data_IF_459547911136
#
_entry.id   IF_459547911136
#
_cell.length_a   1.000
_cell.length_b   1.000
_cell.length_c   1.000
_cell.angle_alpha   90.00
_cell.angle_beta   90.00
_cell.angle_gamma   90.00
#
_symmetry.space_group_name_H-M   'P 1'
#
loop_
_entity.id
_entity.type
_entity.pdbx_description
1 polymer ?
#
# COMPACT_ATOMS: atom_id res chain seq x y z
N UNK A 1 -39.00 -14.80 13.75
CA UNK A 1 -37.40 -15.28 14.00
C UNK A 1 -36.44 -14.16 13.55
N UNK A 2 -35.52 -13.88 14.41
CA UNK A 2 -34.38 -12.92 14.71
C UNK A 2 -33.98 -13.26 13.21
N UNK A 3 -33.69 -12.11 12.28
CA UNK A 3 -33.04 -12.27 11.41
C UNK A 3 -31.54 -11.54 11.93
N UNK A 4 -30.60 -12.89 12.25
CA UNK A 4 -29.41 -12.11 12.71
C UNK A 4 -28.91 -11.31 11.45
N UNK A 5 -29.00 -9.87 12.03
CA UNK A 5 -27.99 -9.54 10.94
C UNK A 5 -26.29 -9.45 11.23
N UNK A 6 -25.70 -10.43 10.15
CA UNK A 6 -24.64 -10.20 10.41
C UNK A 6 -24.02 -8.96 10.21
N UNK A 7 -22.90 -8.15 11.06
CA UNK A 7 -22.03 -7.19 10.61
C UNK A 7 -21.41 -7.28 9.15
N UNK A 8 -21.40 -5.75 8.74
CA UNK A 8 -21.00 -5.57 7.29
C UNK A 8 -19.51 -5.54 7.66
N UNK A 9 -18.66 -6.63 6.67
CA UNK A 9 -17.50 -6.44 6.88
C UNK A 9 -16.42 -5.71 5.49
N UNK A 10 -15.40 -5.50 6.19
CA UNK A 10 -14.72 -4.40 5.58
C UNK A 10 -13.53 -5.13 5.07
N UNK A 11 -12.79 -5.44 4.30
CA UNK A 11 -11.62 -6.48 3.50
C UNK A 11 -10.36 -5.22 2.88
N UNK A 12 -9.65 -5.08 4.18
CA UNK A 12 -8.66 -4.00 3.61
C UNK A 12 -7.31 -5.08 2.82
N UNK A 13 -7.20 -4.77 1.87
CA UNK A 13 -6.00 -5.09 0.86
C UNK A 13 -5.06 -4.51 1.13
N UNK A 14 -3.78 -5.07 1.80
CA UNK A 14 -2.13 -4.56 1.97
C UNK A 14 -1.56 -5.72 1.31
N UNK A 15 -0.53 -4.53 0.87
CA UNK A 15 0.69 -4.93 0.27
C UNK A 15 1.13 -4.07 -0.50
N UNK A 16 2.50 -3.88 -0.89
CA UNK A 16 3.41 -3.02 -1.45
C UNK A 16 3.37 -2.92 -2.99
N UNK A 17 3.40 -1.90 -3.50
CA UNK A 17 3.39 -1.55 -4.93
C UNK A 17 4.19 -2.53 -5.44
N UNK A 18 3.52 -2.88 -6.61
CA UNK A 18 4.03 -4.12 -7.39
C UNK A 18 3.85 -5.68 -6.74
N UNK A 19 3.29 -5.34 -6.04
CA UNK A 19 2.71 -7.08 -5.04
C UNK A 19 2.11 -7.93 -5.61
N UNK A 20 0.97 -7.95 -6.28
CA UNK A 20 0.36 -8.02 -6.76
C UNK A 20 -1.15 -7.44 -6.93
N UNK A 21 -1.73 -6.68 -5.64
CA UNK A 21 -2.66 -6.07 -5.10
C UNK A 21 -3.60 -6.12 -5.79
N UNK A 22 -3.57 -5.08 -7.01
CA UNK A 22 -4.51 -5.24 -7.88
C UNK A 22 -5.31 -6.38 -8.70
N UNK A 23 -4.27 -7.54 -9.20
CA UNK A 23 -5.06 -8.94 -9.06
C UNK A 23 -5.74 -9.39 -8.01
N UNK A 24 -5.08 -9.30 -6.68
CA UNK A 24 -6.17 -9.72 -5.72
C UNK A 24 -7.14 -9.12 -5.21
N UNK A 25 -7.27 -7.93 -6.00
CA UNK A 25 -8.48 -6.89 -5.55
C UNK A 25 -9.54 -7.21 -6.72
N UNK A 26 -9.19 -7.30 -7.88
CA UNK A 26 -10.00 -7.75 -8.99
C UNK A 26 -10.71 -9.54 -8.55
N UNK A 27 -9.68 -10.15 -8.38
CA UNK A 27 -10.05 -11.33 -7.81
C UNK A 27 -11.35 -11.41 -6.57
N UNK A 28 -10.94 -10.58 -5.84
CA UNK A 28 -12.05 -10.40 -4.57
C UNK A 28 -13.34 -9.61 -5.06
N UNK A 29 -13.37 -8.61 -5.97
CA UNK A 29 -14.45 -8.09 -6.56
C UNK A 29 -15.31 -9.10 -7.61
N UNK A 30 -14.47 -9.80 -8.43
CA UNK A 30 -15.41 -11.11 -9.26
C UNK A 30 -15.83 -12.15 -8.28
N UNK A 31 -15.36 -11.90 -6.85
CA UNK A 31 -16.28 -12.83 -6.28
C UNK A 31 -17.08 -12.25 -5.07
N UNK A 32 -17.08 -11.02 -5.55
CA UNK A 32 -18.52 -10.19 -5.59
C UNK A 32 -18.17 -9.34 -3.81
N UNK A 33 -17.35 -8.75 -3.44
CA UNK A 33 -17.02 -7.61 -2.34
C UNK A 33 -17.29 -6.49 -3.42
N UNK A 34 -18.16 -5.77 -3.20
CA UNK A 34 -18.15 -4.08 -3.33
C UNK A 34 -16.54 -3.44 -3.38
N UNK A 35 -16.15 -2.67 -4.77
CA UNK A 35 -15.00 -1.98 -4.20
C UNK A 35 -15.09 -0.31 -4.66
N UNK A 36 -16.60 -0.29 -4.35
CA UNK A 36 -16.79 1.28 -4.75
C UNK A 36 -17.34 1.65 -6.23
N UNK A 37 -17.10 2.67 -6.37
CA UNK A 37 -18.15 3.84 -8.05
C UNK A 37 -16.46 4.28 -8.47
N UNK A 38 -15.92 4.72 -7.53
CA UNK A 38 -14.75 5.92 -8.56
C UNK A 38 -13.61 5.41 -8.38
N UNK A 39 -13.55 4.25 -9.72
CA UNK A 39 -12.22 3.42 -9.72
C UNK A 39 -10.87 3.81 -10.63
N UNK A 40 -10.41 4.13 -10.12
CA UNK A 40 -8.85 4.78 -10.92
C UNK A 40 -8.87 4.04 -12.68
N UNK A 41 -8.97 4.71 -13.67
CA UNK A 41 -8.82 3.70 -14.63
C UNK A 41 -7.15 3.24 -15.05
N UNK A 42 -7.02 2.52 -15.92
CA UNK A 42 -6.04 1.86 -16.58
C UNK A 42 -5.03 2.62 -16.63
N UNK A 43 -3.76 2.85 -16.13
CA UNK A 43 -2.50 3.48 -16.87
C UNK A 43 -1.48 3.02 -17.18
N UNK A 44 -0.28 4.09 -16.66
CA UNK A 44 1.21 3.55 -17.81
C UNK A 44 1.66 2.37 -16.32
N UNK A 45 1.99 1.36 -16.99
CA UNK A 45 2.37 0.02 -15.76
C UNK A 45 1.55 -0.39 -15.37
N UNK A 46 0.01 -0.22 -15.68
CA UNK A 46 -0.53 -1.23 -15.21
C UNK A 46 -2.06 -1.39 -16.19
N UNK A 47 -2.07 -1.85 -17.15
CA UNK A 47 -3.05 -1.76 -18.83
C UNK A 47 -4.03 -2.27 -18.02
N UNK A 48 -4.06 -3.51 -16.98
CA UNK A 48 -5.00 -4.32 -16.73
C UNK A 48 -6.30 -3.60 -15.57
N UNK A 49 -5.73 -2.62 -14.91
CA UNK A 49 -6.47 -1.18 -13.81
C UNK A 49 -5.61 -1.41 -12.68
N UNK A 50 -5.42 -0.16 -11.88
CA UNK A 50 -5.27 -0.30 -10.59
C UNK A 50 -5.92 -0.96 -9.51
N UNK A 51 -7.01 -1.06 -10.02
CA UNK A 51 -8.82 -1.36 -8.78
C UNK A 51 -8.13 -0.48 -7.49
N UNK A 52 -8.02 0.91 -7.63
CA UNK A 52 -7.75 1.52 -6.40
C UNK A 52 -9.01 2.39 -5.95
N UNK A 53 -9.84 2.78 -5.31
CA UNK A 53 -10.91 3.99 -5.35
C UNK A 53 -9.81 4.90 -5.30
N UNK A 54 -10.50 6.34 -5.99
CA UNK A 54 -10.03 7.46 -6.33
C UNK A 54 -9.54 8.32 -5.41
N UNK A 55 -10.73 8.31 -4.29
CA UNK A 55 -10.50 9.31 -3.33
C UNK A 55 -10.00 8.43 -2.40
N UNK A 56 -9.80 7.27 -1.85
CA UNK A 56 -8.83 6.64 -1.16
C UNK A 56 -7.51 6.98 -1.28
N UNK A 57 -7.12 6.73 -2.55
CA UNK A 57 -5.94 6.68 -2.64
C UNK A 57 -5.50 8.42 -2.79
N UNK A 58 -6.49 9.55 -2.75
CA UNK A 58 -5.74 10.72 -2.96
C UNK A 58 -6.34 11.16 -1.19
N UNK A 59 -6.97 10.53 -0.24
CA UNK A 59 -6.93 10.76 1.33
C UNK A 59 -5.46 10.05 1.48
N UNK A 60 -5.30 9.08 1.27
CA UNK A 60 -3.37 8.37 1.94
C UNK A 60 -2.67 9.59 1.58
N UNK A 61 -2.60 9.56 -0.25
CA UNK A 61 -1.93 10.81 -0.38
C UNK A 61 -1.45 11.82 0.34
N UNK A 62 -2.78 12.99 0.32
CA UNK A 62 -3.04 13.83 1.27
C UNK A 62 -2.44 13.76 2.68
N UNK A 63 -2.53 12.77 3.95
CA UNK A 63 -2.58 12.17 4.51
C UNK A 63 -1.11 12.14 5.08
N UNK A 64 -0.09 11.55 4.14
CA UNK A 64 1.28 11.21 3.73
C UNK A 64 2.11 12.34 3.67
N UNK A 65 1.36 13.64 2.75
CA UNK A 65 1.96 14.68 2.46
C UNK A 65 1.76 15.70 3.59
N UNK A 66 0.66 16.04 3.97
CA UNK A 66 0.94 16.69 5.69
C UNK A 66 1.96 16.36 6.50
N UNK A 67 2.61 15.21 6.67
CA UNK A 67 3.44 14.72 7.47
C UNK A 67 5.23 14.67 6.56
N UNK A 68 5.18 15.83 5.74
CA UNK A 68 6.15 15.48 4.33
C UNK A 68 6.54 14.40 3.73
N UNK A 69 5.59 13.34 3.96
CA UNK A 69 6.61 12.00 2.99
C UNK A 69 5.66 11.52 2.13
N UNK A 70 5.94 11.00 1.53
CA UNK A 70 5.32 10.28 -0.17
C UNK A 70 5.62 9.01 0.17
N UNK A 71 5.06 8.37 -1.10
CA UNK A 71 4.19 6.77 -1.24
C UNK A 71 6.07 6.37 -1.21
N UNK A 72 7.02 6.72 -0.97
CA UNK A 72 8.44 6.28 -1.65
C UNK A 72 9.16 6.31 -0.36
N UNK A 73 8.76 7.24 1.00
CA UNK A 73 9.50 7.62 1.79
C UNK A 73 9.94 6.28 2.66
N UNK A 74 10.76 5.97 3.52
CA UNK A 74 11.70 4.99 4.23
C UNK A 74 11.15 5.19 5.49
N UNK A 75 10.61 6.46 6.26
CA UNK A 75 10.95 6.90 7.28
C UNK A 75 9.37 6.79 7.82
N UNK A 76 9.64 6.45 9.11
CA UNK A 76 8.01 6.16 9.89
C UNK A 76 7.06 7.52 9.56
N UNK A 77 6.13 7.59 9.88
CA UNK A 77 5.11 8.56 10.49
C UNK A 77 5.32 8.04 12.24
N UNK A 78 4.87 9.43 12.59
CA UNK A 78 5.11 9.54 14.65
C UNK A 78 4.27 8.92 15.16
N UNK A 79 4.56 8.03 16.25
CA UNK A 79 3.57 6.93 16.53
C UNK A 79 2.30 7.68 16.82
N UNK A 80 1.97 9.03 17.20
CA UNK A 80 0.71 9.21 17.60
C UNK A 80 0.12 10.08 16.12
N UNK A 81 0.70 9.80 15.26
CA UNK A 81 -0.12 10.42 14.09
C UNK A 81 -1.87 10.12 13.64
N UNK A 82 -2.39 9.25 13.90
CA UNK A 82 -3.53 8.97 13.85
C UNK A 82 -4.55 10.19 14.63
N UNK A 83 -4.08 10.23 15.79
CA UNK A 83 -4.49 11.06 17.13
C UNK A 83 -4.51 12.96 16.97
N UNK A 84 -3.36 13.34 15.48
CA UNK A 84 -3.28 14.38 15.18
C UNK A 84 -4.11 14.80 14.46
N UNK A 85 -3.94 16.39 13.89
CA UNK A 85 -4.98 16.59 13.13
C UNK A 85 -4.72 16.08 12.01
N UNK A 86 -4.06 15.93 11.34
CA UNK A 86 -4.03 15.43 9.82
C UNK A 86 -5.02 13.80 9.66
N UNK A 87 -4.54 12.94 10.91
CA UNK A 87 -5.08 12.13 11.12
C UNK A 87 -6.42 11.96 11.06
N UNK A 88 -6.84 12.96 12.36
CA UNK A 88 -7.99 13.05 12.19
C UNK A 88 -8.80 13.81 11.51
N UNK A 89 -8.29 14.53 10.16
CA UNK A 89 -8.88 15.05 9.33
C UNK A 89 -9.42 13.97 7.63
N UNK A 90 -8.27 12.97 7.89
CA UNK A 90 -8.45 11.65 6.79
C UNK A 90 -9.60 11.00 7.83
N UNK A 91 -9.49 10.77 8.78
CA UNK A 91 -10.88 9.85 9.24
C UNK A 91 -12.14 10.35 9.31
N UNK A 92 -12.31 11.78 9.15
CA UNK A 92 -13.29 12.47 8.44
C UNK A 92 -13.90 11.96 7.43
N UNK A 93 -12.80 12.21 6.43
CA UNK A 93 -13.43 12.28 5.26
C UNK A 93 -13.07 10.81 4.65
N UNK A 94 -12.47 9.65 5.60
CA UNK A 94 -13.09 7.99 5.04
C UNK A 94 -14.14 7.82 5.63
N UNK A 95 -14.52 8.40 6.87
CA UNK A 95 -16.11 7.96 7.03
C UNK A 95 -17.06 8.66 6.25
N UNK A 96 -16.57 10.46 5.64
CA UNK A 96 -17.35 10.28 4.47
C UNK A 96 -18.07 9.12 2.58
N UNK A 97 -16.42 8.89 3.15
CA UNK A 97 -16.50 8.06 1.74
C UNK A 97 -16.76 6.69 2.16
N UNK A 98 -16.91 6.09 3.16
CA UNK A 98 -17.45 5.21 3.55
C UNK A 98 -19.27 4.57 3.40
N UNK A 99 -19.66 5.95 4.27
CA UNK A 99 -21.10 6.13 4.24
C UNK A 99 -21.37 6.26 3.06
N UNK A 100 -20.74 7.22 1.88
CA UNK A 100 -21.58 7.39 0.32
C UNK A 100 -21.33 6.29 -0.53
N UNK A 101 -20.24 5.33 -0.19
CA UNK A 101 -20.33 4.08 -2.02
C UNK A 101 -20.31 2.94 -0.72
N UNK A 102 -20.61 2.75 0.48
CA UNK A 102 -20.15 1.77 0.94
C UNK A 102 -21.47 1.33 1.71
N UNK A 103 -22.37 1.88 2.26
CA UNK A 103 -23.42 1.51 2.99
C UNK A 103 -24.39 0.50 2.56
N UNK A 104 -24.70 -0.09 3.29
CA UNK A 104 -25.90 -1.00 2.96
C UNK A 104 -24.84 -2.34 2.54
N UNK A 105 -23.75 -2.17 2.23
CA UNK A 105 -22.80 -3.31 1.30
C UNK A 105 -22.64 -4.36 2.28
N UNK A 106 -22.91 -5.57 2.11
CA UNK A 106 -22.74 -6.74 3.48
C UNK A 106 -20.94 -6.53 2.97
N UNK A 107 -20.44 -6.67 2.22
CA UNK A 107 -18.76 -7.05 1.95
C UNK A 107 -18.17 -6.16 1.33
N UNK A 108 -17.78 -5.03 1.62
CA UNK A 108 -16.33 -4.33 0.90
C UNK A 108 -15.28 -4.31 1.10
N UNK A 109 -14.64 -3.87 -0.13
CA UNK A 109 -12.89 -4.16 -0.17
C UNK A 109 -12.16 -3.32 -0.71
N UNK A 110 -11.12 -2.47 -0.01
CA UNK A 110 -10.48 -1.36 -0.44
C UNK A 110 -9.16 -1.71 -0.57
N UNK A 111 -8.60 -1.04 -1.98
CA UNK A 111 -6.85 -1.03 -1.34
C UNK A 111 -5.97 0.01 -1.84
N UNK A 112 -5.48 0.67 -1.47
CA UNK A 112 -4.16 1.28 -1.90
C UNK A 112 -2.72 1.04 -1.40
N UNK A 113 -1.85 0.90 -1.72
CA UNK A 113 -0.30 0.22 -1.39
C UNK A 113 -0.49 0.96 -0.45
N UNK A 114 -0.73 2.60 -0.60
CA UNK A 114 -0.19 3.24 0.82
C UNK A 114 -1.01 3.32 2.16
N UNK A 115 -1.82 2.38 2.21
CA UNK A 115 -3.09 1.71 3.16
C UNK A 115 -2.01 1.42 4.19
N UNK A 116 -1.53 0.81 3.57
CA UNK A 116 -0.13 -0.16 4.18
C UNK A 116 0.35 0.56 5.33
N UNK A 117 0.91 2.33 5.13
CA UNK A 117 1.51 3.36 6.33
C UNK A 117 0.22 4.05 7.26
N UNK A 118 -0.73 3.81 6.24
CA UNK A 118 -2.24 4.84 7.20
C UNK A 118 -2.94 3.87 7.56
N UNK A 119 -3.37 2.40 7.44
CA UNK A 119 -4.37 1.20 8.42
C UNK A 119 -4.58 1.94 9.28
N UNK A 120 -4.30 2.38 10.37
CA UNK A 120 -5.08 3.09 11.79
C UNK A 120 -6.21 3.25 11.42
N UNK A 121 -6.34 4.54 10.67
CA UNK A 121 -7.12 5.15 10.12
C UNK A 121 -8.47 4.21 9.48
N UNK A 122 -8.07 4.01 8.70
CA UNK A 122 -8.94 3.01 7.98
C UNK A 122 -9.79 1.96 9.01
N UNK A 123 -8.87 1.28 9.95
CA UNK A 123 -9.22 0.43 10.76
C UNK A 123 -10.51 1.12 11.52
N UNK A 124 -10.30 2.15 11.73
CA UNK A 124 -11.09 3.07 13.15
C UNK A 124 -12.11 3.09 12.63
N UNK A 125 -12.13 3.65 11.28
CA UNK A 125 -13.01 4.63 10.28
C UNK A 125 -14.19 3.56 10.16
N UNK A 126 -13.61 1.99 9.26
CA UNK A 126 -14.82 0.83 9.43
C UNK A 126 -15.46 0.65 10.80
N UNK A 127 -14.62 0.46 11.81
CA UNK A 127 -15.04 0.05 12.60
C UNK A 127 -16.38 1.04 13.45
N UNK A 128 -16.08 2.38 13.62
CA UNK A 128 -16.77 3.18 14.08
C UNK A 128 -18.57 3.57 13.70
N UNK A 129 -18.21 2.81 11.90
CA UNK A 129 -19.24 2.53 10.93
C UNK A 129 -20.11 1.10 11.28
N UNK A 130 -19.48 0.44 12.52
CA UNK A 130 -20.42 -0.45 12.43
C UNK A 130 -19.36 -2.49 11.78
N UNK A 131 -18.45 -1.57 11.13
CA UNK A 131 -17.98 -2.91 10.11
C UNK A 131 -17.51 -3.86 11.32
N UNK A 132 -17.09 -5.25 10.47
CA UNK A 132 -15.95 -5.96 10.85
C UNK A 132 -14.63 -6.07 10.16
N UNK A 133 -13.77 -5.07 10.48
CA UNK A 133 -12.43 -4.98 9.67
C UNK A 133 -11.92 -6.59 9.69
N UNK A 134 -11.15 -6.61 8.04
CA UNK A 134 -10.10 -7.75 7.96
C UNK A 134 -9.05 -7.81 7.18
N UNK A 135 -7.95 -8.28 7.43
CA UNK A 135 -7.06 -7.70 6.51
C UNK A 135 -6.24 -9.00 5.49
N UNK A 136 -6.44 -8.65 4.03
CA UNK A 136 -5.77 -9.89 3.41
C UNK A 136 -4.64 -8.73 2.91
N UNK A 137 -3.40 -9.60 3.10
CA UNK A 137 -2.04 -9.75 2.95
C UNK A 137 -1.84 -10.34 1.56
N UNK A 138 -0.75 -9.35 0.49
CA UNK A 138 -0.35 -10.00 -0.64
C UNK A 138 0.86 -9.21 -0.56
N UNK A 139 1.84 -10.55 -1.20
CA UNK A 139 3.05 -10.94 -0.81
C UNK A 139 3.44 -11.51 -1.99
N UNK A 140 4.80 -10.47 -2.58
CA UNK A 140 5.86 -10.75 -3.36
C UNK A 140 7.54 -10.79 -3.24
N UNK A 141 7.93 -11.74 -4.06
CA UNK A 141 9.59 -11.55 -3.69
C UNK A 141 9.59 -10.23 -4.12
N UNK A 142 10.61 -9.62 -3.13
CA UNK A 142 11.41 -8.16 -2.97
C UNK A 142 12.37 -8.11 -3.73
N UNK A 143 12.96 -9.04 -4.48
CA UNK A 143 13.68 -8.77 -5.58
C UNK A 143 12.73 -8.62 -6.92
N UNK A 144 12.07 -9.11 -7.17
CA UNK A 144 10.71 -9.38 -8.69
C UNK A 144 9.86 -7.59 -8.06
N UNK A 145 9.70 -7.58 -6.90
CA UNK A 145 9.12 -6.00 -6.60
C UNK A 145 9.87 -4.70 -6.65
N UNK A 146 11.45 -5.02 -6.88
CA UNK A 146 12.70 -4.06 -6.93
C UNK A 146 12.86 -4.02 -8.31
N UNK A 147 12.99 -5.04 -9.20
CA UNK A 147 13.49 -5.16 -10.32
C UNK A 147 12.11 -4.59 -10.96
N UNK A 148 10.40 -4.49 -11.02
CA UNK A 148 9.72 -3.86 -11.26
C UNK A 148 9.60 -2.57 -11.26
N UNK A 149 9.97 -1.95 -10.10
CA UNK A 149 9.97 -0.70 -9.50
C UNK A 149 10.85 -0.12 -10.55
N UNK A 150 12.57 -0.84 -10.29
CA UNK A 150 13.45 -0.11 -10.93
C UNK A 150 13.12 -0.12 -12.37
N UNK A 151 12.46 -0.70 -13.00
CA UNK A 151 12.12 -0.40 -14.75
C UNK A 151 11.52 0.66 -15.17
N UNK A 152 10.41 0.84 -13.77
CA UNK A 152 9.35 1.98 -14.19
C UNK A 152 9.99 3.15 -13.33
N UNK A 153 10.95 3.45 -12.43
CA UNK A 153 11.03 4.99 -11.85
C UNK A 153 12.75 4.66 -12.19
N UNK A 154 13.39 4.14 -12.47
CA UNK A 154 14.57 3.72 -12.94
C UNK A 154 15.43 3.97 -11.29
N UNK A 155 15.01 3.43 -10.14
CA UNK A 155 15.54 4.09 -8.80
C UNK A 155 16.73 2.90 -8.80
N UNK A 156 17.90 2.87 -8.12
CA UNK A 156 18.69 2.08 -6.92
C UNK A 156 17.64 0.72 -6.69
N UNK A 157 18.02 -0.44 -6.93
CA UNK A 157 17.37 -1.33 -5.89
C UNK A 157 17.29 -1.62 -4.24
N UNK A 158 18.54 -1.20 -3.69
CA UNK A 158 18.45 -1.19 -2.22
C UNK A 158 17.60 -0.20 -1.44
N UNK A 159 17.06 0.90 -1.37
CA UNK A 159 15.96 1.76 -1.43
C UNK A 159 14.71 1.18 -1.51
N UNK A 160 14.54 0.40 -2.50
CA UNK A 160 13.27 -0.55 -2.44
C UNK A 160 13.07 -1.71 -2.13
N UNK A 161 14.26 -2.15 -1.20
CA UNK A 161 14.25 -3.06 -0.26
C UNK A 161 13.76 -2.79 0.86
N UNK A 162 14.33 -1.58 1.42
CA UNK A 162 13.89 -0.72 2.44
C UNK A 162 12.48 -0.12 2.50
N UNK A 163 12.08 0.30 1.11
CA UNK A 163 11.09 0.57 1.12
C UNK A 163 9.90 -0.64 1.30
N UNK A 164 10.01 -1.44 0.62
CA UNK A 164 9.05 -3.10 0.84
C UNK A 164 9.06 -3.39 2.54
N UNK A 165 10.18 -3.55 3.03
CA UNK A 165 10.13 -3.30 4.71
C UNK A 165 9.44 -2.59 5.18
N UNK A 166 9.70 -1.16 4.85
CA UNK A 166 8.69 0.03 5.37
C UNK A 166 7.41 -0.47 5.47
N UNK A 167 6.53 -1.10 4.40
CA UNK A 167 5.27 -0.86 3.98
C UNK A 167 4.91 -2.41 4.58
N UNK A 168 5.52 -3.65 4.16
CA UNK A 168 4.76 -4.51 4.91
C UNK A 168 4.76 -4.81 6.18
N UNK A 169 6.14 -4.16 7.27
CA UNK A 169 5.96 -4.12 9.12
C UNK A 169 5.08 -3.30 9.45
N UNK A 170 5.02 -2.18 8.73
CA UNK A 170 3.68 -1.32 8.92
C UNK A 170 2.44 -1.67 9.06
N UNK A 171 1.82 -2.37 7.87
CA UNK A 171 0.91 -3.00 7.63
C UNK A 171 0.40 -4.40 8.67
N UNK A 172 1.56 -5.41 9.17
CA UNK A 172 1.61 -5.98 10.06
C UNK A 172 1.22 -5.60 11.54
N UNK A 173 2.03 -4.74 11.75
CA UNK A 173 1.77 -3.60 13.04
C UNK A 173 0.31 -3.41 13.41
N UNK A 174 0.11 -2.30 12.03
CA UNK A 174 -1.21 -2.07 11.89
C UNK A 174 -2.41 -2.73 12.38
N UNK A 175 -2.44 -4.26 11.73
CA UNK A 175 -3.66 -4.83 11.65
C UNK A 175 -3.34 -5.83 12.96
N UNK A 176 -3.00 -6.19 13.81
CA UNK A 176 -2.70 -7.30 14.54
C UNK A 176 -3.56 -7.09 15.54
N UNK A 177 -5.06 -6.55 15.29
CA UNK A 177 -6.06 -6.73 16.22
C UNK A 177 -7.51 -7.25 15.68
N UNK A 178 -6.94 -7.11 14.32
CA UNK A 178 -7.77 -7.38 12.70
C UNK A 178 -7.29 -9.28 12.49
N UNK A 179 -8.44 -9.71 12.01
CA UNK A 179 -8.33 -11.14 11.38
C UNK A 179 -7.58 -10.66 10.34
N UNK A 180 -6.61 -11.86 9.89
CA UNK A 180 -5.63 -11.64 9.20
C UNK A 180 -5.37 -12.72 8.10
N UNK A 181 -5.35 -13.04 6.54
CA UNK A 181 -4.83 -13.99 6.16
C UNK A 181 -3.77 -13.06 4.84
N UNK A 182 -2.76 -14.03 4.91
CA UNK A 182 -1.95 -13.93 3.77
C UNK A 182 -1.60 -14.73 2.59
N UNK A 183 -1.29 -14.13 1.40
CA UNK A 183 -1.43 -14.95 0.34
C UNK A 183 0.03 -14.09 -0.61
N UNK A 184 0.95 -14.97 -1.00
CA UNK A 184 1.61 -14.77 -1.96
C UNK A 184 1.02 -14.42 -3.46
N UNK A 185 1.51 -13.75 -4.19
CA UNK A 185 1.04 -13.56 -5.69
C UNK A 185 1.28 -14.90 -6.33
N UNK A 186 2.23 -15.59 -6.42
CA UNK A 186 2.97 -16.73 -6.85
C UNK A 186 1.30 -18.01 -6.04
N UNK A 187 0.95 -17.82 -5.53
CA UNK A 187 0.24 -18.70 -5.02
C UNK A 187 -1.28 -18.50 -5.59
N UNK A 188 -1.93 -17.13 -5.64
CA UNK A 188 -3.13 -16.88 -6.72
C UNK A 188 -2.99 -16.92 -8.16
N UNK A 189 -1.77 -16.48 -8.33
CA UNK A 189 -1.34 -17.36 -10.04
C UNK A 189 -1.71 -18.86 -10.42
N UNK A 190 -0.85 -19.77 -9.50
CA UNK A 190 -0.93 -20.78 -9.49
C UNK A 190 -2.45 -21.97 -9.18
N UNK A 191 -2.96 -21.25 -8.09
CA UNK A 191 -4.09 -21.75 -7.78
C UNK A 191 -5.03 -20.62 -6.75
N UNK A 192 -5.79 -19.93 -7.85
CA UNK A 192 -6.96 -19.11 -7.17
C UNK A 192 -8.11 -19.71 -6.11
N UNK A 193 -7.90 -21.04 -6.53
CA UNK A 193 -9.54 -21.10 -6.11
C UNK A 193 -8.91 -22.04 -4.69
N UNK A 194 -7.96 -22.39 -4.85
CA UNK A 194 -7.81 -22.86 -3.45
C UNK A 194 -7.12 -21.87 -2.51
N UNK A 195 -6.55 -20.87 -3.25
CA UNK A 195 -5.54 -19.15 -2.01
C UNK A 195 -7.36 -19.06 -1.61
N UNK A 196 -7.88 -18.85 -2.24
CA UNK A 196 -9.26 -17.83 -1.96
C UNK A 196 -10.34 -18.69 -1.19
N UNK A 197 -10.31 -20.13 -1.36
CA UNK A 197 -10.88 -20.64 -0.12
C UNK A 197 -10.34 -20.33 1.05
N UNK A 198 -9.28 -20.70 1.02
CA UNK A 198 -8.39 -21.25 2.48
C UNK A 198 -8.24 -19.21 2.80
N UNK A 199 -8.39 -18.06 1.98
CA UNK A 199 -8.88 -16.92 2.63
C UNK A 199 -9.74 -16.50 3.46
N UNK A 200 -10.91 -17.29 2.80
CA UNK A 200 -12.40 -17.35 3.32
C UNK A 200 -12.48 -18.05 4.35
N UNK A 201 -11.16 -18.91 4.65
CA UNK A 201 -11.93 -19.96 5.68
C UNK A 201 -10.93 -19.17 6.82
N UNK A 202 -9.70 -18.81 6.93
CA UNK A 202 -8.83 -18.28 7.80
C UNK A 202 -9.81 -16.56 8.22
N UNK A 203 -10.19 -15.49 7.09
CA UNK A 203 -11.14 -14.83 7.65
C UNK A 203 -12.63 -15.13 8.13
N UNK A 204 -12.36 -16.13 8.00
CA UNK A 204 -14.63 -16.63 8.14
C UNK A 204 -15.29 -15.82 7.17
N UNK A 205 -14.40 -15.65 6.13
CA UNK A 205 -15.44 -14.42 5.35
C UNK A 205 -16.28 -15.26 3.90
N UNK A 206 -17.19 -15.80 3.95
CA UNK A 206 -17.67 -16.33 3.00
C UNK A 206 -18.09 -15.29 1.65
N UNK A 207 -17.52 -15.60 0.36
CA UNK A 207 -17.37 -14.95 -0.82
C UNK A 207 -19.05 -14.55 -1.04
N UNK A 208 -19.50 -13.18 -1.38
CA UNK A 208 -20.73 -13.42 -2.22
C UNK A 208 -21.13 -14.02 -3.62
N UNK A 209 -20.51 -14.12 -3.95
CA UNK A 209 -20.81 -15.24 -5.61
C UNK A 209 -19.75 -16.19 -5.05
N UNK A 210 -20.49 -17.42 -5.86
CA UNK A 210 -19.56 -18.64 -5.67
C UNK A 210 -18.86 -18.46 -6.70
N UNK A 211 -17.94 -19.52 -6.26
CA UNK A 211 -16.81 -19.26 -6.90
C UNK A 211 -16.97 -20.16 -8.32
N UNK A 212 -17.43 -21.25 -8.39
CA UNK A 212 -17.58 -21.54 -10.06
C UNK A 212 -18.71 -20.56 -10.67
N UNK A 213 -19.05 -20.01 -10.54
CA UNK A 213 -20.28 -19.15 -10.82
C UNK A 213 -18.93 -17.67 -11.13
N UNK A 214 -18.25 -17.30 -10.79
CA UNK A 214 -16.86 -16.38 -10.70
C UNK A 214 -16.04 -17.05 -11.65
N UNK A 215 -15.80 -17.89 -11.75
CA UNK A 215 -14.85 -18.94 -12.65
C UNK A 215 -14.61 -18.20 -13.76
N UNK A 216 -15.91 -18.25 -14.71
CA UNK A 216 -15.40 -17.76 -16.00
C UNK A 216 -14.81 -16.43 -15.62
N UNK A 217 -15.06 -15.78 -15.46
CA UNK A 217 -14.45 -14.34 -15.49
C UNK A 217 -12.92 -13.85 -14.71
N UNK A 218 -12.75 -15.18 -13.74
CA UNK A 218 -11.09 -14.64 -12.93
C UNK A 218 -10.33 -15.62 -13.96
N UNK A 219 -10.62 -16.47 -14.30
CA UNK A 219 -9.68 -17.42 -14.98
C UNK A 219 -9.34 -16.62 -16.75
N UNK A 220 -10.48 -15.70 -17.31
CA UNK A 220 -9.98 -15.05 -17.97
C UNK A 220 -9.15 -13.80 -17.77
N UNK A 221 -9.77 -13.37 -16.55
CA UNK A 221 -8.78 -11.89 -15.94
C UNK A 221 -7.31 -12.87 -15.55
N UNK A 222 -7.32 -13.59 -15.11
CA UNK A 222 -6.25 -13.73 -14.62
C UNK A 222 -5.04 -14.49 -16.27
N UNK A 223 -5.76 -15.07 -17.15
CA UNK A 223 -4.91 -15.24 -18.07
C UNK A 223 -3.88 -14.02 -19.11
N UNK A 224 -5.13 -12.88 -19.26
CA UNK A 224 -4.68 -11.93 -20.32
C UNK A 224 -3.64 -11.06 -19.59
N UNK A 225 -3.27 -10.91 -18.07
CA UNK A 225 -2.83 -9.81 -17.23
C UNK A 225 -1.16 -10.25 -16.93
N UNK A 226 -0.86 -11.69 -16.76
CA UNK A 226 0.30 -11.62 -15.63
C UNK A 226 1.08 -12.81 -16.45
N UNK A 227 1.12 -13.20 -17.64
CA UNK A 227 2.83 -13.79 -18.14
C UNK A 227 3.59 -12.98 -18.32
N UNK A 228 3.63 -11.82 -18.18
CA UNK A 228 5.04 -11.11 -18.09
C UNK A 228 6.09 -11.46 -17.21
N UNK A 229 5.83 -11.47 -16.31
CA UNK A 229 6.86 -11.14 -15.32
C UNK A 229 7.06 -12.84 -14.49
N UNK A 230 7.79 -13.84 -14.91
CA UNK A 230 8.15 -14.88 -14.80
C UNK A 230 9.52 -14.59 -15.50
N UNK A 231 10.54 -13.28 -15.06
CA UNK A 231 11.77 -13.41 -14.96
C UNK A 231 11.97 -14.13 -13.54
N UNK A 232 13.67 -15.05 -13.61
CA UNK A 232 13.70 -15.84 -12.62
C UNK A 232 14.61 -14.65 -11.83
N UNK A 233 14.12 -14.73 -10.36
CA UNK A 233 14.84 -13.54 -9.60
C UNK A 233 16.21 -13.38 -10.06
N UNK A 234 16.17 -11.65 -10.13
CA UNK A 234 18.14 -11.66 -10.39
C UNK A 234 18.59 -12.50 -9.21
N UNK A 235 19.83 -12.80 -9.34
CA UNK A 235 20.83 -13.80 -9.09
C UNK A 235 21.24 -12.52 -7.32
N UNK A 236 20.78 -11.36 -7.51
CA UNK A 236 21.69 -10.19 -6.84
C UNK A 236 21.29 -10.05 -5.01
N UNK A 237 22.27 -10.51 -4.53
CA UNK A 237 22.13 -10.61 -3.17
C UNK A 237 20.66 -9.98 -2.34
N UNK A 238 19.67 -10.10 -1.95
CA UNK A 238 19.24 -9.59 -1.11
C UNK A 238 19.54 -9.01 0.52
N UNK A 239 19.56 -8.24 0.99
CA UNK A 239 19.69 -7.97 2.54
C UNK A 239 19.31 -9.26 3.35
N UNK A 240 20.22 -9.68 4.14
CA UNK A 240 19.72 -10.52 4.81
C UNK A 240 18.51 -10.52 5.76
N UNK A 241 18.43 -9.44 6.68
CA UNK A 241 17.02 -8.99 6.99
C UNK A 241 15.82 -8.60 6.52
N UNK A 242 15.99 -8.57 5.16
CA UNK A 242 14.63 -8.62 4.41
C UNK A 242 14.38 -10.45 3.51
N UNK A 243 15.46 -10.87 3.64
CA UNK A 243 15.43 -12.44 3.12
C UNK A 243 14.82 -12.79 4.56
N UNK A 244 14.94 -12.41 6.21
CA UNK A 244 14.30 -13.30 6.79
C UNK A 244 12.79 -12.85 7.04
N UNK A 245 12.59 -11.11 6.72
CA UNK A 245 11.44 -10.75 6.89
C UNK A 245 10.57 -11.13 6.19
N UNK A 246 11.06 -11.86 4.64
CA UNK A 246 10.42 -12.14 3.83
C UNK A 246 10.05 -13.55 3.78
N UNK A 247 11.11 -14.60 4.30
CA UNK A 247 10.82 -15.95 4.73
C UNK A 247 9.48 -15.76 5.74
N UNK A 248 9.61 -15.04 7.01
CA UNK A 248 8.70 -15.67 7.33
C UNK A 248 7.27 -15.40 7.28
N UNK A 249 7.40 -14.24 5.89
CA UNK A 249 5.82 -13.55 5.43
C UNK A 249 5.24 -14.81 4.25
N UNK A 250 6.33 -15.89 4.04
CA UNK A 250 6.43 -17.03 3.25
C UNK A 250 5.97 -18.45 4.46
N UNK A 251 6.51 -18.24 5.84
CA UNK A 251 5.94 -19.61 6.47
C UNK A 251 4.35 -19.04 6.68
N UNK A 252 3.69 -17.95 6.87
CA UNK A 252 2.74 -17.44 7.52
C UNK A 252 1.80 -18.01 5.94
N UNK A 253 2.06 -17.47 4.66
CA UNK A 253 1.64 -17.65 3.75
C UNK A 253 1.19 -19.00 3.34
N UNK A 254 1.95 -20.03 3.97
CA UNK A 254 2.15 -21.41 3.71
C UNK A 254 1.69 -22.29 5.04
N UNK A 255 1.15 -21.64 5.80
CA UNK A 255 0.24 -22.21 6.65
C UNK A 255 1.53 -22.66 8.23
N UNK A 256 2.67 -22.65 8.07
CA UNK A 256 3.47 -23.45 8.59
C UNK A 256 4.05 -22.47 9.67
N UNK A 257 3.41 -21.55 10.05
CA UNK A 257 3.83 -20.72 11.32
C UNK A 257 2.64 -19.83 11.52
N UNK A 258 2.19 -19.26 12.64
CA UNK A 258 1.49 -18.05 12.71
C UNK A 258 2.26 -16.80 12.74
N UNK A 259 1.53 -15.92 13.10
CA UNK A 259 1.83 -14.32 13.11
C UNK A 259 2.40 -14.11 13.46
N UNK A 260 2.87 -14.55 15.01
CA UNK A 260 3.81 -14.30 16.46
C UNK A 260 5.55 -13.71 15.88
N UNK A 261 5.89 -14.97 15.25
CA UNK A 261 7.31 -14.59 14.40
C UNK A 261 7.06 -13.56 13.38
N UNK A 262 6.37 -13.24 12.22
CA UNK A 262 5.94 -12.43 11.09
C UNK A 262 5.94 -10.71 12.77
N UNK A 263 4.99 -10.92 13.72
CA UNK A 263 5.05 -9.58 14.20
C UNK A 263 6.56 -8.98 14.91
N UNK A 264 7.05 -10.11 15.61
CA UNK A 264 8.17 -9.93 16.37
C UNK A 264 9.37 -9.74 15.11
N UNK A 265 9.35 -9.94 14.34
CA UNK A 265 10.33 -9.63 13.16
C UNK A 265 9.84 -7.92 12.40
N UNK A 266 8.62 -7.48 12.28
CA UNK A 266 7.78 -6.14 12.08
C UNK A 266 8.13 -5.44 13.21
N UNK A 267 8.43 -5.50 14.61
CA UNK A 267 8.82 -5.26 15.76
C UNK A 267 10.46 -4.56 15.46
N UNK A 268 11.13 -5.83 15.72
CA UNK A 268 12.51 -5.29 15.30
C UNK A 268 12.50 -4.76 13.77
N UNK A 269 12.34 -4.24 12.99
CA UNK A 269 12.27 -3.54 11.74
C UNK A 269 11.82 -2.38 12.13
N UNK A 270 10.99 -2.04 12.92
CA UNK A 270 10.57 -0.90 13.84
C UNK A 270 11.70 -0.18 14.50
N UNK A 271 12.10 -1.01 15.43
CA UNK A 271 12.75 -0.38 16.14
C UNK A 271 14.24 0.26 15.54
N UNK A 272 14.71 -0.81 14.57
CA UNK A 272 15.65 -0.25 13.21
C UNK A 272 15.62 1.53 12.58
N UNK A 273 14.03 1.15 12.03
CA UNK A 273 13.02 2.04 12.02
C UNK A 273 13.36 3.41 12.77
N UNK A 274 12.83 3.49 13.48
CA UNK A 274 13.24 4.35 15.13
C UNK A 274 14.49 5.25 15.47
N UNK A 275 15.51 4.12 15.03
CA UNK A 275 17.40 5.06 14.76
C UNK A 275 17.20 5.75 13.87
N UNK A 276 16.94 5.19 12.65
CA UNK A 276 17.28 6.26 11.27
C UNK A 276 16.40 7.31 11.07
N UNK A 277 14.88 7.19 11.27
CA UNK A 277 14.09 7.76 10.78
C UNK A 277 14.21 9.50 11.03
N UNK A 278 14.70 9.65 12.82
CA UNK A 278 15.05 11.25 13.07
C UNK A 278 16.19 11.64 12.74
N UNK A 279 17.51 10.84 11.77
CA UNK A 279 18.26 11.32 11.45
C UNK A 279 18.01 11.95 9.94
N UNK A 280 17.84 10.97 9.12
CA UNK A 280 16.77 11.09 8.29
C UNK A 280 16.47 12.43 7.80
N UNK A 281 15.12 12.82 9.08
CA UNK A 281 14.45 13.80 9.10
C UNK A 281 15.57 14.97 9.29
N UNK A 282 16.44 15.28 10.03
CA UNK A 282 17.86 16.31 9.71
C UNK A 282 17.96 16.15 8.85
N UNK A 283 18.44 15.33 7.84
CA UNK A 283 19.49 15.67 6.72
C UNK A 283 18.75 16.40 5.42
N UNK A 284 17.26 16.06 5.50
CA UNK A 284 16.49 16.89 4.72
C UNK A 284 16.10 18.46 4.90
N UNK A 285 15.77 18.15 6.36
CA UNK A 285 15.68 19.68 6.91
C UNK A 285 16.94 20.52 6.51
N UNK A 286 18.24 19.91 6.86
CA UNK A 286 19.38 20.46 6.48
C UNK A 286 19.49 20.72 4.95
N UNK A 287 18.78 19.57 4.25
CA UNK A 287 18.92 19.98 2.54
C UNK A 287 17.80 21.23 2.21
N UNK A 288 16.45 21.22 2.55
CA UNK A 288 15.78 22.07 2.08
C UNK A 288 16.13 23.58 2.56
N UNK A 289 16.73 24.03 3.72
CA UNK A 289 18.13 24.78 4.31
C UNK A 289 18.80 25.37 2.98
N UNK A 290 19.32 24.57 2.80
CA UNK A 290 20.27 25.03 1.24
C UNK A 290 19.64 25.06 0.29
N UNK A 291 18.73 24.18 -0.41
CA UNK A 291 18.09 24.35 -1.67
C UNK A 291 17.71 26.16 -1.76
N UNK A 292 17.12 26.30 -0.60
CA UNK A 292 16.17 27.44 -0.55
C UNK A 292 17.11 28.58 -0.67
N UNK A 293 18.70 28.79 0.17
CA UNK A 293 19.88 29.36 -0.08
C UNK A 293 19.63 29.90 -1.53
N UNK A 294 19.99 28.52 -1.96
CA UNK A 294 20.68 28.34 -3.52
C UNK A 294 19.61 29.02 -4.50
N UNK A 295 18.55 28.89 -4.27
CA UNK A 295 17.84 29.45 -5.13
C UNK A 295 17.18 30.97 -4.86
N UNK A 296 17.35 31.26 -3.51
CA UNK A 296 17.85 32.84 -3.25
C UNK A 296 18.74 33.60 -4.11
N UNK A 297 19.88 32.53 -4.35
CA UNK A 297 21.42 33.28 -4.80
C UNK A 297 20.79 32.81 -6.61
N UNK A 298 19.92 31.96 -6.73
CA UNK A 298 20.16 31.96 -8.42
C UNK A 298 18.65 33.17 -8.86
N UNK A 299 18.09 33.34 -8.30
CA UNK A 299 17.23 34.58 -8.44
C UNK A 299 17.41 35.90 -8.10
N UNK A 300 18.50 36.21 -7.36
CA UNK A 300 19.46 37.35 -7.16
C UNK A 300 20.12 37.68 -8.29
N UNK A 301 20.91 36.61 -8.70
CA UNK A 301 21.66 36.40 -10.20
C UNK A 301 21.09 37.10 -11.27
N UNK A 302 19.58 35.99 -11.27
CA UNK A 302 18.90 36.68 -12.26
C UNK A 302 18.54 38.54 -13.05
N UNK A 303 18.28 38.54 -11.92
CA UNK A 303 17.42 39.90 -11.88
C UNK A 303 18.62 40.75 -11.79
N UNK A 304 19.87 40.94 -11.37
CA UNK A 304 21.12 41.40 -11.52
C UNK A 304 21.67 41.54 -13.25
N UNK A 305 21.34 39.86 -13.82
CA UNK A 305 21.69 40.11 -14.95
C UNK A 305 20.70 40.89 -16.16
N UNK A 306 19.62 40.90 -15.66
CA UNK A 306 18.24 41.51 -15.91
C UNK A 306 18.22 43.21 -16.33
N UNK A 307 18.97 43.68 -14.81
CA UNK A 307 19.43 44.79 -14.55
C UNK A 307 20.61 45.38 -15.64
N UNK A 308 21.55 44.34 -15.75
CA UNK A 308 22.73 44.78 -16.66
C UNK A 308 22.34 44.51 -17.83
N UNK A 309 21.83 44.11 -18.54
CA UNK A 309 21.13 43.82 -19.97
C UNK A 309 20.41 45.33 -20.00
N UNK A 310 19.41 45.39 -19.36
CA UNK A 310 18.73 47.01 -19.68
C UNK A 310 19.48 48.29 -19.18
N UNK A 311 20.52 47.71 -18.90
CA UNK A 311 21.46 49.54 -18.69
C UNK A 311 22.30 49.52 -20.22
N UNK A 312 22.74 48.18 -20.39
CA UNK A 312 23.43 47.96 -21.67
C UNK A 312 22.48 48.71 -22.85
N UNK A 313 21.42 48.20 -22.82
CA UNK A 313 20.22 48.78 -24.17
C UNK A 313 20.14 50.33 -24.31
N UNK A 314 20.26 50.76 -22.73
CA UNK A 314 19.88 52.27 -22.73
C UNK A 314 21.09 53.16 -23.36
N UNK A 315 22.32 52.44 -23.35
CA UNK A 315 23.61 53.32 -23.45
C UNK A 315 23.86 53.11 -25.19
N UNK A 316 23.02 52.45 -25.74
CA UNK A 316 23.29 52.36 -27.17
C UNK A 316 21.77 53.14 -28.11
#
# INVERSE_FOLDING_TARGET
MSVSHQRPRALLILGMHRSGTSAVTRVVNLLGADIGRNILLPGQGNSEGFWEHADAMEIDHSLLQAWGRTWFDIRRLPEDWPQQAAGREALVRINALIQREFDGRPLVAVKDPRMCLTAPVWVEAFESLGFEVQCLFVVRDPREVADSLQARERWPRDPIFLLWAQYMKEAVLASHQCRRSLITYDQLLKDWRGTMRRVSDELLLPWPRNEDAAAPDIDAFLQVGHRHHFAAPSSADMPSFIAEFYANCLAVADGRADWSALHDAALTLRNISDLYTPHLDNLLAQHEVVEHKLTAKVQALENLLKTIVSNMQTKS
#
